data_IF_662911094045
#
_entry.id   IF_662911094045
#
_cell.length_a   1.000
_cell.length_b   1.000
_cell.length_c   1.000
_cell.angle_alpha   90.00
_cell.angle_beta   90.00
_cell.angle_gamma   90.00
#
_symmetry.space_group_name_H-M   'P 1'
#
loop_
_entity.id
_entity.type
_entity.pdbx_description
1 polymer ?
#
# COMPACT_ATOMS: atom_id res chain seq x y z
N UNK A 1 11.73 -12.44 -17.36
CA UNK A 1 10.97 -13.99 -16.81
C UNK A 1 11.69 -14.57 -16.53
N UNK A 2 12.26 -15.36 -15.35
CA UNK A 2 13.39 -15.86 -14.93
C UNK A 2 12.85 -17.67 -14.14
N UNK A 3 12.60 -18.49 -15.06
CA UNK A 3 12.51 -19.96 -14.54
C UNK A 3 13.51 -19.96 -13.31
N UNK A 4 13.44 -20.82 -12.60
CA UNK A 4 13.79 -21.37 -11.59
C UNK A 4 13.83 -22.90 -11.93
N UNK A 5 15.44 -23.30 -11.86
CA UNK A 5 15.89 -24.38 -11.83
C UNK A 5 15.71 -24.86 -10.72
N UNK A 6 14.80 -26.27 -11.17
CA UNK A 6 14.45 -27.51 -10.30
C UNK A 6 14.88 -28.58 -10.32
N UNK A 7 15.82 -28.92 -10.94
CA UNK A 7 16.98 -29.95 -11.33
C UNK A 7 17.69 -30.38 -9.76
N UNK A 8 17.40 -29.52 -9.24
CA UNK A 8 18.23 -30.06 -7.66
C UNK A 8 19.69 -30.10 -7.52
N UNK A 9 20.32 -29.54 -8.91
CA UNK A 9 21.85 -29.68 -8.77
C UNK A 9 22.23 -28.31 -9.05
N UNK A 10 23.08 -27.61 -9.18
CA UNK A 10 23.28 -26.40 -9.13
C UNK A 10 24.27 -26.72 -10.32
N UNK A 11 24.26 -25.81 -11.37
CA UNK A 11 25.01 -25.36 -12.41
C UNK A 11 26.25 -26.04 -12.30
N UNK A 12 27.01 -25.74 -11.49
CA UNK A 12 28.58 -26.20 -11.12
C UNK A 12 28.72 -27.45 -10.06
N UNK A 13 27.46 -28.20 -10.15
CA UNK A 13 27.30 -29.70 -9.20
C UNK A 13 27.18 -29.70 -7.75
N UNK A 14 27.49 -28.52 -7.18
CA UNK A 14 26.98 -28.28 -5.97
C UNK A 14 25.64 -28.53 -5.16
N UNK A 15 25.81 -29.40 -4.18
CA UNK A 15 24.47 -29.07 -3.37
C UNK A 15 24.10 -27.26 -3.24
N UNK A 16 22.37 -27.32 -3.08
CA UNK A 16 22.23 -25.89 -3.20
C UNK A 16 22.46 -25.07 -1.73
N UNK A 17 23.09 -24.49 -1.77
CA UNK A 17 23.93 -23.51 -0.35
C UNK A 17 23.31 -22.53 -0.52
N UNK A 18 22.82 -21.97 0.93
CA UNK A 18 22.41 -20.96 1.19
C UNK A 18 23.36 -19.83 0.96
N UNK A 19 22.76 -18.03 0.82
CA UNK A 19 23.01 -16.91 0.90
C UNK A 19 24.69 -16.78 1.16
N UNK A 20 25.62 -16.06 0.55
CA UNK A 20 25.45 -15.56 -0.70
C UNK A 20 25.97 -15.93 -2.03
N UNK A 21 25.74 -17.41 -2.53
CA UNK A 21 25.67 -17.84 -3.56
C UNK A 21 24.53 -17.48 -4.87
N UNK A 22 24.69 -16.82 -5.49
CA UNK A 22 23.63 -16.27 -7.09
C UNK A 22 23.79 -17.59 -7.49
N UNK A 23 22.13 -18.30 -7.73
CA UNK A 23 22.34 -19.74 -8.13
C UNK A 23 21.59 -20.47 -7.04
N UNK A 24 20.63 -20.11 -6.22
CA UNK A 24 20.20 -20.89 -5.40
C UNK A 24 19.34 -22.08 -5.95
N UNK A 25 19.73 -23.32 -5.81
CA UNK A 25 19.95 -24.54 -6.65
C UNK A 25 17.94 -24.82 -5.75
N UNK A 26 17.48 -25.22 -6.25
CA UNK A 26 15.58 -25.82 -5.79
C UNK A 26 16.13 -27.66 -5.93
N UNK A 27 15.76 -28.38 -4.62
CA UNK A 27 16.35 -29.79 -4.62
C UNK A 27 15.48 -30.50 -5.78
N UNK A 28 15.23 -31.87 -6.21
CA UNK A 28 14.72 -32.07 -7.06
C UNK A 28 13.43 -32.61 -6.29
N UNK A 29 12.33 -32.87 -7.58
CA UNK A 29 10.98 -32.76 -6.47
C UNK A 29 10.09 -31.33 -6.09
N UNK A 30 11.00 -30.31 -5.97
CA UNK A 30 10.14 -29.10 -5.27
C UNK A 30 9.12 -28.87 -6.75
N UNK A 31 8.24 -27.95 -6.16
CA UNK A 31 7.65 -27.77 -7.29
C UNK A 31 8.22 -26.47 -7.87
N UNK A 32 8.13 -26.60 -9.41
CA UNK A 32 8.90 -25.54 -10.35
C UNK A 32 8.04 -23.90 -10.38
N UNK A 33 8.49 -23.18 -10.32
CA UNK A 33 8.17 -21.71 -10.28
C UNK A 33 8.80 -21.44 -11.42
N UNK A 34 8.07 -20.72 -12.20
CA UNK A 34 8.29 -19.60 -13.23
C UNK A 34 7.45 -18.36 -13.54
N UNK A 35 7.47 -17.89 -13.86
CA UNK A 35 6.99 -16.42 -14.20
C UNK A 35 6.22 -15.91 -15.50
N UNK A 36 6.54 -16.86 -16.47
CA UNK A 36 6.09 -16.82 -17.96
C UNK A 36 4.94 -16.32 -18.17
N UNK A 37 3.72 -16.96 -17.63
CA UNK A 37 2.20 -16.33 -17.96
C UNK A 37 2.25 -14.81 -17.15
N UNK A 38 3.16 -14.09 -16.53
CA UNK A 38 3.02 -12.73 -16.11
C UNK A 38 3.47 -11.77 -17.00
N UNK A 39 4.57 -11.90 -18.25
CA UNK A 39 5.17 -11.33 -18.58
C UNK A 39 4.28 -11.03 -19.57
N UNK A 40 4.39 -9.20 -19.47
CA UNK A 40 3.94 -8.09 -20.26
C UNK A 40 4.72 -7.20 -20.38
N UNK A 41 4.15 -6.16 -21.45
CA UNK A 41 5.03 -4.51 -21.05
C UNK A 41 4.00 -3.45 -20.27
N UNK A 42 4.08 -2.53 -19.89
CA UNK A 42 3.23 -1.50 -19.41
C UNK A 42 1.98 -2.19 -18.29
N UNK A 43 3.12 -2.99 -17.23
CA UNK A 43 2.36 -3.73 -16.66
C UNK A 43 2.12 -3.05 -14.76
N UNK A 44 2.33 -2.02 -14.71
CA UNK A 44 2.11 -0.81 -13.55
C UNK A 44 1.02 0.50 -14.26
N UNK A 45 -0.34 -0.29 -14.95
CA UNK A 45 -1.36 0.78 -15.39
C UNK A 45 -1.95 1.42 -13.81
N UNK A 46 -2.30 2.55 -13.95
CA UNK A 46 -3.28 3.17 -12.62
C UNK A 46 -4.35 3.70 -13.27
N UNK A 47 -5.70 3.61 -12.73
CA UNK A 47 -6.94 4.12 -13.11
C UNK A 47 -7.17 5.27 -11.87
N UNK A 48 -7.49 6.16 -12.30
CA UNK A 48 -7.97 7.19 -11.26
C UNK A 48 -9.55 7.51 -11.68
N UNK A 49 -10.23 7.73 -10.69
CA UNK A 49 -12.18 8.09 -10.50
C UNK A 49 -12.27 9.40 -9.50
N UNK A 50 -12.47 10.48 -9.76
CA UNK A 50 -12.74 11.55 -8.59
C UNK A 50 -14.06 12.27 -9.17
N UNK A 51 -14.54 12.49 -8.18
CA UNK A 51 -15.71 13.22 -8.17
C UNK A 51 -15.83 14.32 -6.96
N UNK A 52 -16.57 15.24 -6.92
CA UNK A 52 -16.36 16.51 -6.30
C UNK A 52 -17.98 17.04 -6.49
N UNK A 53 -18.34 17.07 -5.16
CA UNK A 53 -20.08 17.86 -5.58
C UNK A 53 -19.82 19.26 -4.18
N UNK A 54 -20.44 20.41 -4.40
CA UNK A 54 -20.13 21.50 -3.32
C UNK A 54 -21.66 21.59 -3.25
N UNK A 55 -21.97 22.09 -2.23
CA UNK A 55 -23.62 23.18 -2.18
C UNK A 55 -23.08 24.11 -0.92
N UNK A 56 -23.31 25.47 -1.62
CA UNK A 56 -23.53 26.82 -0.49
C UNK A 56 -24.66 26.94 -0.54
N UNK A 57 -24.76 27.21 0.51
CA UNK A 57 -26.61 27.67 1.65
C UNK A 57 -26.19 28.58 2.34
N UNK A 58 -27.06 29.86 1.61
CA UNK A 58 -27.26 31.24 2.50
C UNK A 58 -28.66 31.01 3.23
N UNK A 59 -27.96 31.37 4.72
CA UNK A 59 -29.32 31.27 5.94
C UNK A 59 -29.95 32.82 5.17
N UNK A 60 -28.79 34.22 5.62
CA UNK A 60 -28.90 35.50 5.51
C UNK A 60 -27.75 35.69 5.41
N UNK A 61 -27.65 37.47 5.70
CA UNK A 61 -26.29 37.95 5.43
C UNK A 61 -25.40 37.37 6.30
N UNK A 62 -25.48 37.05 7.24
CA UNK A 62 -24.40 36.53 8.35
C UNK A 62 -24.64 35.61 8.71
N UNK A 63 -25.04 34.58 8.02
CA UNK A 63 -24.67 33.00 8.14
C UNK A 63 -24.94 32.21 6.79
N UNK A 64 -23.54 31.21 6.88
CA UNK A 64 -23.70 30.65 5.30
C UNK A 64 -23.15 28.81 5.79
N UNK A 65 -23.35 27.84 5.21
CA UNK A 65 -23.35 26.78 5.30
C UNK A 65 -22.47 26.35 3.55
N UNK A 66 -21.34 25.85 3.51
CA UNK A 66 -20.68 24.81 3.03
C UNK A 66 -20.79 23.25 3.29
N UNK A 67 -21.02 22.64 2.41
CA UNK A 67 -20.87 21.00 2.13
C UNK A 67 -20.84 20.85 0.79
N UNK A 68 -19.11 19.80 1.14
CA UNK A 68 -18.20 19.45 0.17
C UNK A 68 -18.69 17.85 0.71
N UNK A 69 -18.85 17.24 -0.54
CA UNK A 69 -18.80 15.75 -1.05
C UNK A 69 -17.54 15.55 -1.53
N UNK A 70 -16.82 14.80 -1.32
CA UNK A 70 -15.41 13.99 -2.43
C UNK A 70 -15.79 12.82 -2.39
N UNK A 71 -15.40 11.81 -3.17
CA UNK A 71 -15.10 10.78 -3.30
C UNK A 71 -13.82 10.45 -5.23
N UNK A 72 -12.61 9.41 -4.57
CA UNK A 72 -11.85 9.24 -5.14
C UNK A 72 -11.98 7.59 -5.09
N UNK A 73 -11.42 6.83 -6.58
CA UNK A 73 -11.22 5.81 -6.69
C UNK A 73 -9.83 5.29 -7.17
N UNK A 74 -8.78 4.76 -6.53
CA UNK A 74 -8.01 4.38 -7.39
C UNK A 74 -7.26 2.75 -7.74
N UNK A 75 -6.93 2.21 -8.65
CA UNK A 75 -6.91 0.87 -8.99
C UNK A 75 -5.38 0.84 -9.60
N UNK A 76 -4.58 0.49 -9.36
CA UNK A 76 -3.10 0.50 -9.24
C UNK A 76 -2.74 -1.06 -9.67
N UNK A 77 -2.43 -1.50 -10.89
CA UNK A 77 -1.74 -2.89 -11.15
C UNK A 77 -0.43 -2.93 -11.15
N UNK A 78 0.14 -4.16 -10.55
CA UNK A 78 1.65 -3.60 -11.04
C UNK A 78 2.81 -3.76 -9.50
N UNK A 79 4.11 -3.09 -9.65
CA UNK A 79 5.18 -3.43 -9.00
C UNK A 79 5.34 -1.87 -8.69
N UNK A 80 5.14 -1.51 -7.30
CA UNK A 80 5.51 -0.40 -6.54
C UNK A 80 6.91 0.03 -6.21
N UNK A 81 7.82 -1.02 -6.52
CA UNK A 81 9.48 -0.19 -6.35
C UNK A 81 10.05 -1.43 -7.68
N UNK A 82 11.40 -0.89 -7.79
CA UNK A 82 11.96 -1.36 -8.47
C UNK A 82 13.66 -2.11 -7.41
N UNK A 83 13.28 -3.55 -8.07
CA UNK A 83 15.41 -4.02 -7.57
C UNK A 83 16.17 -4.23 -9.05
N UNK A 84 17.08 -4.18 -8.43
CA UNK A 84 18.26 -4.20 -9.29
C UNK A 84 18.80 -4.91 -9.91
N UNK A 85 18.65 -5.81 -9.51
CA UNK A 85 18.27 -7.23 -9.80
C UNK A 85 17.69 -8.36 -9.70
N UNK A 86 17.48 -9.32 -10.56
CA UNK A 86 16.56 -10.62 -10.37
C UNK A 86 17.19 -11.23 -9.38
N UNK A 87 16.62 -12.39 -8.99
CA UNK A 87 16.54 -13.03 -7.67
C UNK A 87 17.62 -14.12 -7.96
N UNK A 88 18.18 -14.30 -9.46
CA UNK A 88 19.06 -15.21 -10.00
C UNK A 88 20.52 -14.49 -9.85
N UNK A 89 20.31 -13.11 -9.93
CA UNK A 89 21.40 -12.23 -9.77
C UNK A 89 21.33 -11.33 -11.20
N UNK A 90 20.98 -11.78 -12.05
CA UNK A 90 20.87 -10.87 -13.17
C UNK A 90 20.20 -9.49 -13.24
N UNK A 91 21.18 -8.79 -14.00
CA UNK A 91 20.96 -7.50 -13.88
C UNK A 91 19.52 -7.15 -14.59
N UNK A 92 18.58 -6.15 -14.13
CA UNK A 92 17.53 -5.90 -14.49
C UNK A 92 17.80 -4.32 -15.48
N UNK A 93 17.54 -4.29 -16.60
CA UNK A 93 17.41 -3.34 -17.20
C UNK A 93 16.91 -2.10 -16.55
N UNK A 94 17.05 -0.45 -17.12
CA UNK A 94 16.00 0.52 -16.35
C UNK A 94 14.48 -0.04 -16.55
N UNK A 95 13.15 0.23 -15.80
CA UNK A 95 12.02 0.11 -15.94
C UNK A 95 11.73 -1.23 -15.97
N UNK A 96 12.71 -2.41 -16.27
CA UNK A 96 12.30 -3.87 -16.09
C UNK A 96 12.48 -4.39 -14.56
N UNK A 97 11.00 -5.62 -14.47
CA UNK A 97 10.98 -5.75 -13.10
C UNK A 97 10.84 -7.09 -13.22
N UNK A 98 11.09 -8.18 -12.78
CA UNK A 98 10.50 -9.28 -12.07
C UNK A 98 9.35 -9.44 -11.03
N UNK A 99 8.34 -10.55 -11.66
CA UNK A 99 7.11 -10.40 -11.12
C UNK A 99 6.86 -12.11 -10.96
N UNK A 100 6.55 -12.34 -9.57
CA UNK A 100 5.67 -13.89 -9.78
C UNK A 100 4.24 -14.28 -9.16
N UNK A 101 3.87 -12.83 -8.70
CA UNK A 101 2.46 -12.53 -7.92
C UNK A 101 1.60 -11.69 -8.51
N UNK A 102 0.76 -11.37 -9.34
CA UNK A 102 0.51 -9.95 -9.77
C UNK A 102 0.12 -9.35 -8.02
N UNK A 103 0.63 -8.10 -8.27
CA UNK A 103 0.35 -6.98 -7.51
C UNK A 103 -0.33 -5.80 -7.60
N UNK A 104 -1.07 -5.28 -7.00
CA UNK A 104 -2.15 -4.33 -7.07
C UNK A 104 -2.14 -3.63 -6.09
N UNK A 105 -2.62 -2.15 -5.85
CA UNK A 105 -3.64 -1.34 -4.80
C UNK A 105 -4.74 -0.39 -5.09
N UNK A 106 -5.22 -1.04 -4.34
CA UNK A 106 -6.71 -0.29 -4.81
C UNK A 106 -6.98 0.18 -3.40
N UNK A 107 -6.91 1.86 -3.52
CA UNK A 107 -7.63 2.85 -2.64
C UNK A 107 -8.70 3.58 -3.09
N UNK A 108 -9.66 4.00 -2.65
CA UNK A 108 -10.82 4.31 -2.43
C UNK A 108 -11.06 5.44 -0.68
N UNK A 109 -11.60 6.29 -1.09
CA UNK A 109 -11.53 7.03 -0.25
C UNK A 109 -13.23 8.21 -0.61
N UNK A 110 -13.88 8.63 0.22
CA UNK A 110 -15.04 9.22 0.39
C UNK A 110 -15.27 10.25 1.62
N UNK A 111 -14.82 11.33 0.86
CA UNK A 111 -15.19 13.03 2.19
C UNK A 111 -15.98 13.27 2.16
N UNK A 112 -17.27 13.47 3.16
CA UNK A 112 -17.37 14.75 3.99
C UNK A 112 -17.10 15.86 4.36
N UNK A 113 -17.18 17.21 3.95
CA UNK A 113 -16.59 18.79 4.56
C UNK A 113 -17.76 19.16 4.68
N UNK A 114 -17.88 20.01 6.02
CA UNK A 114 -18.80 21.06 6.25
C UNK A 114 -17.97 22.24 6.86
N UNK A 115 -18.53 23.28 6.63
CA UNK A 115 -18.55 24.53 7.24
C UNK A 115 -19.36 25.56 7.14
N UNK A 116 -19.56 25.92 8.80
CA UNK A 116 -20.61 27.21 9.11
C UNK A 116 -19.89 28.25 8.76
N UNK A 117 -20.21 28.90 8.78
CA UNK A 117 -19.60 31.13 8.54
C UNK A 117 -20.53 32.05 9.16
N UNK A 118 -20.61 32.31 10.68
CA UNK A 118 -21.59 33.42 10.94
C UNK A 118 -20.92 34.02 11.22
N UNK A 119 -21.81 34.88 12.40
CA UNK A 119 -21.40 35.51 13.40
C UNK A 119 -22.55 35.84 14.73
N UNK A 120 -21.73 35.92 15.66
CA UNK A 120 -22.83 36.28 17.21
C UNK A 120 -21.91 37.88 17.83
N UNK A 121 -23.65 38.64 17.27
CA UNK A 121 -22.76 40.15 17.62
C UNK A 121 -22.30 40.61 16.63
N UNK A 122 -20.88 40.88 17.17
CA UNK A 122 -19.31 41.68 16.58
C UNK A 122 -18.76 40.10 16.55
N UNK A 123 -18.61 39.29 17.03
CA UNK A 123 -17.63 38.38 16.64
C UNK A 123 -18.00 36.93 16.00
N UNK A 124 -16.78 37.00 15.00
CA UNK A 124 -17.06 36.02 13.80
C UNK A 124 -17.03 34.99 14.29
N UNK A 125 -17.94 33.61 13.86
CA UNK A 125 -18.15 32.47 14.44
C UNK A 125 -17.64 31.22 12.50
N UNK A 126 -16.94 30.47 13.32
CA UNK A 126 -16.34 29.49 12.09
C UNK A 126 -16.43 28.10 13.04
N UNK A 127 -17.60 27.16 11.86
CA UNK A 127 -17.46 25.63 12.45
C UNK A 127 -17.05 24.64 11.50
N UNK A 128 -16.69 24.17 11.54
CA UNK A 128 -15.99 23.41 10.23
C UNK A 128 -15.55 21.67 11.17
N UNK A 129 -15.79 20.97 10.22
CA UNK A 129 -15.69 19.54 10.86
C UNK A 129 -15.86 18.90 9.00
N UNK A 130 -14.75 17.42 9.18
CA UNK A 130 -14.76 16.08 8.07
C UNK A 130 -15.03 14.96 8.66
N UNK A 131 -15.67 14.41 7.44
CA UNK A 131 -15.76 12.95 7.83
C UNK A 131 -15.10 12.07 6.67
N UNK A 132 -14.06 11.21 6.57
CA UNK A 132 -13.70 10.45 6.11
C UNK A 132 -13.20 9.00 5.68
N UNK A 133 -13.43 8.03 5.38
CA UNK A 133 -13.44 6.84 5.25
C UNK A 133 -12.99 6.27 3.66
N UNK A 134 -11.44 5.58 4.12
CA UNK A 134 -10.37 5.49 3.27
C UNK A 134 -10.80 3.73 3.33
N UNK A 135 -10.72 3.11 2.41
CA UNK A 135 -10.09 1.55 2.27
C UNK A 135 -9.04 1.55 1.01
N UNK A 136 -7.92 1.11 1.63
CA UNK A 136 -6.75 0.52 1.03
C UNK A 136 -7.42 -1.30 0.49
N UNK A 137 -6.72 -1.86 -0.34
CA UNK A 137 -6.59 -3.30 -0.25
C UNK A 137 -5.69 -3.36 -1.24
N UNK A 138 -4.49 -4.14 -0.77
CA UNK A 138 -2.89 -3.69 -1.19
C UNK A 138 -2.62 -5.31 -1.25
N UNK A 139 -1.79 -5.63 -2.40
CA UNK A 139 -0.76 -6.78 -2.52
C UNK A 139 -0.05 -6.51 -3.33
N UNK A 140 1.41 -7.25 -2.45
CA UNK A 140 2.54 -6.93 -2.80
C UNK A 140 3.18 -8.16 -3.49
N UNK A 141 3.80 -8.81 -4.51
CA UNK A 141 4.67 -9.59 -4.89
C UNK A 141 5.88 -9.79 -3.85
N UNK A 142 6.06 -10.67 -2.52
CA UNK A 142 7.31 -10.93 -1.84
C UNK A 142 8.48 -11.31 -2.22
N UNK A 143 8.04 -12.56 -3.26
CA UNK A 143 8.92 -13.54 -3.79
C UNK A 143 10.52 -13.44 -4.22
N UNK A 144 10.63 -12.18 -4.58
CA UNK A 144 11.83 -11.63 -4.71
C UNK A 144 12.70 -11.55 -3.59
N UNK A 145 12.08 -10.90 -2.70
CA UNK A 145 12.68 -10.76 -1.20
C UNK A 145 13.13 -12.10 -0.60
N UNK A 146 12.20 -12.69 -0.38
CA UNK A 146 12.38 -14.40 -0.08
C UNK A 146 12.88 -15.52 -0.85
N UNK A 147 13.30 -15.07 -2.13
CA UNK A 147 14.07 -15.85 -3.37
C UNK A 147 16.03 -14.95 -2.70
N UNK A 148 16.01 -13.85 -2.19
CA UNK A 148 17.33 -13.21 -2.20
C UNK A 148 17.81 -13.87 -1.03
N UNK A 149 18.17 -12.97 -0.07
CA UNK A 149 18.98 -13.32 1.10
C UNK A 149 18.54 -14.64 2.08
N UNK A 150 17.17 -14.98 1.91
CA UNK A 150 16.30 -15.71 2.97
C UNK A 150 15.58 -17.03 2.32
N UNK A 151 16.00 -16.67 0.40
CA UNK A 151 15.62 -17.99 -0.01
C UNK A 151 15.57 -19.24 -0.05
N UNK A 152 16.54 -19.47 0.91
CA UNK A 152 17.30 -20.71 1.26
C UNK A 152 16.81 -21.53 2.64
N UNK A 153 16.43 -20.19 3.39
CA UNK A 153 15.64 -20.36 4.61
C UNK A 153 14.07 -20.46 4.79
N UNK A 154 13.69 -20.25 3.52
CA UNK A 154 11.78 -20.22 3.62
C UNK A 154 11.65 -21.50 2.66
N UNK A 155 12.25 -22.41 2.17
CA UNK A 155 12.47 -22.59 0.82
C UNK A 155 12.14 -24.29 1.16
N UNK A 156 13.19 -24.76 2.07
CA UNK A 156 13.41 -26.30 2.04
C UNK A 156 13.31 -26.41 3.92
N UNK A 157 12.83 -27.42 4.59
CA UNK A 157 12.40 -28.26 5.74
C UNK A 157 13.27 -29.38 5.91
N UNK A 158 13.65 -29.27 6.79
CA UNK A 158 14.57 -30.64 6.95
C UNK A 158 13.34 -31.72 8.52
N UNK A 159 13.65 -32.62 8.88
CA UNK A 159 13.17 -33.34 9.27
C UNK A 159 13.46 -33.01 10.81
N UNK A 160 13.01 -32.44 11.82
CA UNK A 160 13.04 -32.39 13.29
C UNK A 160 14.07 -31.17 13.59
N UNK A 161 14.86 -30.52 12.20
CA UNK A 161 15.21 -28.71 12.21
C UNK A 161 14.63 -27.71 12.05
N UNK A 162 13.59 -27.44 11.50
CA UNK A 162 12.90 -26.60 11.32
C UNK A 162 13.79 -25.63 9.82
N UNK A 163 14.98 -25.94 9.37
CA UNK A 163 15.51 -25.50 8.31
C UNK A 163 16.80 -26.55 8.02
N UNK A 164 16.71 -26.74 6.98
CA UNK A 164 17.29 -28.11 5.83
C UNK A 164 17.87 -27.79 4.65
N UNK A 165 18.98 -27.07 4.26
CA UNK A 165 19.89 -27.05 2.66
C UNK A 165 19.73 -28.75 2.33
N UNK A 166 19.81 -29.43 2.92
CA UNK A 166 19.89 -31.20 1.74
C UNK A 166 18.97 -31.26 1.10
N UNK A 167 18.82 -32.35 -0.02
CA UNK A 167 18.38 -32.89 -0.65
C UNK A 167 17.59 -33.86 -0.31
N UNK A 168 17.37 -34.00 0.86
CA UNK A 168 16.16 -34.94 1.74
C UNK A 168 15.08 -33.75 2.35
N UNK A 169 15.10 -32.26 2.58
CA UNK A 169 14.00 -31.71 2.27
C UNK A 169 13.09 -31.66 1.68
N UNK A 170 12.00 -31.35 3.08
CA UNK A 170 10.97 -30.71 2.17
C UNK A 170 10.62 -29.26 1.38
N UNK A 171 10.87 -29.31 0.44
CA UNK A 171 10.50 -27.65 0.05
C UNK A 171 9.32 -27.12 -0.30
N UNK A 172 8.98 -26.12 -0.21
CA UNK A 172 8.26 -25.16 -0.39
C UNK A 172 8.17 -23.91 -1.60
N UNK A 173 7.15 -23.68 -2.28
CA UNK A 173 7.44 -22.68 -3.34
C UNK A 173 7.53 -21.67 -2.56
N UNK A 174 8.61 -20.39 -2.77
CA UNK A 174 9.55 -19.65 -2.45
C UNK A 174 8.53 -18.41 -2.97
N UNK A 175 7.17 -18.20 -3.67
CA UNK A 175 6.29 -18.17 -4.17
C UNK A 175 5.39 -17.55 -2.92
N UNK A 176 5.41 -16.06 -2.55
CA UNK A 176 5.05 -15.26 -1.28
C UNK A 176 4.63 -13.94 -2.04
N UNK A 177 3.26 -13.48 -1.05
CA UNK A 177 2.53 -12.41 -1.29
C UNK A 177 2.43 -12.00 0.08
N UNK A 178 2.53 -10.41 -0.24
CA UNK A 178 2.07 -9.21 1.27
C UNK A 178 0.65 -8.46 1.10
N UNK A 179 0.14 -8.81 1.95
CA UNK A 179 -1.62 -8.35 1.69
C UNK A 179 -1.73 -7.63 2.92
N UNK A 180 -2.09 -6.24 2.70
CA UNK A 180 -2.96 -5.37 3.93
C UNK A 180 -4.25 -5.34 3.17
N UNK A 181 -5.50 -4.81 4.45
CA UNK A 181 -6.48 -4.32 3.79
C UNK A 181 -6.72 -3.85 4.90
N UNK A 182 -7.03 -2.07 5.19
CA UNK A 182 -7.08 -1.07 5.63
C UNK A 182 -8.09 -0.37 5.76
N UNK A 183 -9.03 0.06 6.38
CA UNK A 183 -10.07 0.67 6.83
C UNK A 183 -9.68 2.10 7.79
N UNK A 184 -9.59 3.30 7.24
CA UNK A 184 -9.71 4.28 8.35
C UNK A 184 -10.47 4.97 8.27
N UNK A 185 -11.03 5.37 9.50
CA UNK A 185 -12.27 6.29 10.06
C UNK A 185 -11.61 7.33 10.45
N UNK A 186 -12.11 8.66 9.85
CA UNK A 186 -11.63 9.72 10.43
C UNK A 186 -12.71 10.96 10.45
N UNK A 187 -13.14 11.47 11.79
CA UNK A 187 -13.79 12.81 12.11
C UNK A 187 -13.38 13.52 13.00
N UNK A 188 -13.74 14.45 12.72
CA UNK A 188 -12.84 15.59 12.62
C UNK A 188 -14.31 17.18 13.01
N UNK A 189 -13.87 18.01 13.83
CA UNK A 189 -14.70 18.82 14.23
C UNK A 189 -14.24 20.04 15.19
N UNK A 190 -14.10 21.32 14.05
CA UNK A 190 -13.09 22.65 15.03
C UNK A 190 -14.76 23.96 15.03
N UNK A 191 -14.59 24.43 16.14
CA UNK A 191 -15.59 25.98 16.29
C UNK A 191 -14.71 26.76 16.49
N UNK A 192 -14.66 27.69 16.59
CA UNK A 192 -13.72 28.86 16.35
C UNK A 192 -14.72 30.43 16.48
N UNK A 193 -14.12 31.22 17.50
CA UNK A 193 -14.80 32.53 17.32
C UNK A 193 -13.31 33.23 17.22
N UNK A 194 -13.62 34.65 16.85
CA UNK A 194 -12.72 35.47 16.50
C UNK A 194 -13.28 37.15 16.95
N UNK A 195 -12.48 37.92 17.08
CA UNK A 195 -12.92 38.99 17.41
C UNK A 195 -12.63 40.31 16.40
N UNK A 196 -13.47 41.08 16.01
CA UNK A 196 -13.64 42.26 14.18
C UNK A 196 -11.60 42.36 14.74
N UNK A 197 -12.04 42.67 13.39
CA UNK A 197 -10.33 43.57 12.63
C UNK A 197 -10.09 44.78 13.31
N UNK A 198 -11.06 45.48 13.63
CA UNK A 198 -10.78 46.73 13.72
C UNK A 198 -10.72 47.05 15.46
N UNK A 199 -10.80 45.88 15.99
CA UNK A 199 -10.57 46.34 17.59
C UNK A 199 -9.42 46.10 18.15
N UNK A 200 -8.46 46.93 18.72
CA UNK A 200 -7.33 46.97 19.67
C UNK A 200 -6.83 45.87 19.98
N UNK A 201 -7.44 45.00 20.41
CA UNK A 201 -7.68 43.51 21.45
C UNK A 201 -7.65 42.87 20.08
N UNK A 202 -7.22 41.66 19.77
CA UNK A 202 -7.64 41.05 18.70
C UNK A 202 -7.41 39.22 18.98
N UNK A 203 -7.99 38.69 19.57
CA UNK A 203 -7.98 37.38 19.27
C UNK A 203 -8.54 35.83 18.91
N UNK A 204 -8.13 35.23 18.97
CA UNK A 204 -8.84 33.70 18.13
C UNK A 204 -9.46 32.67 19.48
N UNK A 205 -10.22 32.32 20.02
CA UNK A 205 -10.62 31.15 20.68
C UNK A 205 -11.21 29.74 19.74
N UNK A 206 -10.80 28.80 20.47
CA UNK A 206 -11.64 27.70 19.66
C UNK A 206 -11.44 26.32 20.23
N UNK A 207 -12.16 25.45 19.95
CA UNK A 207 -12.67 24.22 20.54
C UNK A 207 -11.89 22.83 19.25
N UNK A 208 -11.25 22.08 19.12
CA UNK A 208 -10.75 20.88 18.41
C UNK A 208 -11.38 19.43 19.04
N UNK A 209 -11.85 18.79 18.07
CA UNK A 209 -12.53 17.25 18.45
C UNK A 209 -11.86 16.60 17.34
N UNK A 210 -11.28 15.11 17.47
CA UNK A 210 -10.95 14.41 16.51
C UNK A 210 -11.09 12.74 17.17
N UNK A 211 -11.41 11.78 16.19
CA UNK A 211 -11.49 10.64 16.65
C UNK A 211 -10.84 10.07 15.07
N UNK A 212 -10.47 8.87 15.27
CA UNK A 212 -9.61 8.55 14.19
C UNK A 212 -9.61 7.03 14.64
N UNK A 213 -10.09 6.01 13.78
CA UNK A 213 -10.10 4.66 13.48
C UNK A 213 -9.34 3.74 12.45
N UNK A 214 -8.28 3.23 12.86
CA UNK A 214 -7.96 2.01 12.03
C UNK A 214 -8.12 0.64 12.49
N UNK A 215 -8.63 -0.10 11.21
CA UNK A 215 -8.44 -1.46 11.22
C UNK A 215 -7.84 -1.98 9.89
N UNK A 216 -7.15 -2.89 10.62
CA UNK A 216 -6.11 -3.50 9.71
C UNK A 216 -6.37 -5.05 9.68
N UNK A 217 -6.22 -5.42 8.61
CA UNK A 217 -6.47 -7.06 8.48
C UNK A 217 -5.59 -7.76 7.73
#
# INVERSE_FOLDING_TARGET
NYPVDNTGVCPDGRPPSGPPNPGFCVPPGSPAINNYNLAANDINPVNYLGLRAELLYKFNDDWNALITQSYQNMDADGVFYQQPNASDGDQLKPLQVTLFNPSHDKDRFTSTAWTVNGKFGNLSAVYTGGYLVRKVDQVNDYTNYSRGVYAGYYQCYGPGTGYDSTLTSTCFSPSAIWRSVERNEHLQNEFRLSTPDDWRLRGIAGVYLQDNKLFDQ
#
